data_IF_735100999371
#
_entry.id   IF_735100999371
#
_cell.length_a   1.000
_cell.length_b   1.000
_cell.length_c   1.000
_cell.angle_alpha   90.00
_cell.angle_beta   90.00
_cell.angle_gamma   90.00
#
_symmetry.space_group_name_H-M   'P 1'
#
loop_
_entity.id
_entity.type
_entity.pdbx_description
1 polymer ?
#
# COMPACT_ATOMS: atom_id res chain seq x y z
N UNK A 1 28.97 -4.73 20.69
CA UNK A 1 28.39 -5.19 19.32
C UNK A 1 29.04 -3.60 18.39
N UNK A 2 29.72 -3.80 17.51
CA UNK A 2 30.43 -2.87 16.56
C UNK A 2 29.28 -2.90 15.16
N UNK A 3 28.56 -1.49 14.85
CA UNK A 3 27.77 -1.34 13.72
C UNK A 3 28.75 -0.25 12.63
N UNK A 4 28.42 -1.16 11.66
CA UNK A 4 29.25 -0.31 10.21
C UNK A 4 27.83 0.28 9.60
N UNK A 5 28.25 2.01 9.69
CA UNK A 5 27.12 3.16 9.43
C UNK A 5 26.95 2.53 7.82
N UNK A 6 27.53 1.90 6.90
CA UNK A 6 27.84 2.18 5.58
C UNK A 6 26.51 0.97 5.44
N UNK A 7 26.55 -0.19 6.10
CA UNK A 7 25.30 -1.60 6.36
C UNK A 7 24.21 -0.74 6.81
N UNK A 8 24.23 -0.32 7.52
CA UNK A 8 23.00 0.41 8.51
C UNK A 8 22.19 1.12 7.24
N UNK A 9 22.94 2.26 6.82
CA UNK A 9 22.48 2.88 5.57
C UNK A 9 22.12 2.17 4.88
N UNK A 10 22.54 1.23 3.50
CA UNK A 10 22.25 0.85 3.00
C UNK A 10 20.80 -0.44 3.14
N UNK A 11 21.05 -1.08 3.85
CA UNK A 11 19.92 -1.69 4.40
C UNK A 11 18.54 -0.89 4.80
N UNK A 12 18.24 -0.01 5.37
CA UNK A 12 17.34 1.18 5.25
C UNK A 12 17.12 1.89 4.16
N UNK A 13 18.29 2.34 3.17
CA UNK A 13 17.76 2.57 2.21
C UNK A 13 17.15 1.66 0.98
N UNK A 14 17.38 0.35 1.05
CA UNK A 14 17.20 -0.77 0.03
C UNK A 14 15.19 -0.96 0.32
N UNK A 15 15.31 -1.43 2.10
CA UNK A 15 13.82 -1.59 2.53
C UNK A 15 13.14 -0.30 2.53
N UNK A 16 13.19 0.85 2.38
CA UNK A 16 12.79 1.99 2.16
C UNK A 16 12.25 2.08 0.83
N UNK A 17 13.24 1.59 -0.43
CA UNK A 17 13.02 1.91 -1.70
C UNK A 17 11.32 0.72 -1.62
N UNK A 18 11.93 -0.93 -1.16
CA UNK A 18 11.41 -1.50 -1.52
C UNK A 18 9.69 -1.48 -1.16
N UNK A 19 9.39 -0.43 0.40
CA UNK A 19 8.66 -0.05 1.09
C UNK A 19 7.59 0.84 0.04
N UNK A 20 8.00 1.46 -0.28
CA UNK A 20 7.71 2.92 -1.25
C UNK A 20 7.11 2.04 -2.53
N UNK A 21 7.89 1.57 -3.69
CA UNK A 21 7.95 0.71 -4.53
C UNK A 21 6.00 0.06 -4.39
N UNK A 22 6.62 -1.05 -3.18
CA UNK A 22 5.24 -1.95 -3.22
C UNK A 22 3.99 -0.86 -3.18
N UNK A 23 4.05 0.36 -2.31
CA UNK A 23 2.92 1.19 -1.87
C UNK A 23 2.49 1.68 -3.16
N UNK A 24 3.21 2.22 -4.07
CA UNK A 24 3.14 2.75 -5.01
C UNK A 24 1.98 1.50 -6.08
N UNK A 25 2.46 0.52 -6.38
CA UNK A 25 2.10 -0.36 -6.72
C UNK A 25 0.99 -0.47 -6.86
N UNK A 26 0.55 -0.78 -5.27
CA UNK A 26 -1.35 -1.04 -4.55
C UNK A 26 -1.74 -0.09 -4.83
N UNK A 27 -1.74 1.06 -4.63
CA UNK A 27 -2.22 2.52 -4.77
C UNK A 27 -2.01 2.75 -5.99
N UNK A 28 -1.62 2.15 -7.26
CA UNK A 28 -1.46 2.69 -8.59
C UNK A 28 -1.24 4.13 -9.27
N UNK A 29 -0.17 4.28 -7.84
CA UNK A 29 0.67 5.70 -8.47
C UNK A 29 1.42 5.66 -9.33
N UNK A 30 1.85 6.64 -9.93
CA UNK A 30 2.89 6.31 -10.79
C UNK A 30 4.44 6.63 -9.91
N UNK A 31 4.78 5.79 -11.02
CA UNK A 31 5.95 5.75 -9.96
C UNK A 31 7.63 5.99 -10.77
N UNK A 32 7.89 6.92 -10.09
CA UNK A 32 9.31 7.62 -11.35
C UNK A 32 10.49 7.30 -9.96
N UNK A 33 11.26 6.42 -10.45
CA UNK A 33 12.73 5.83 -9.86
C UNK A 33 13.27 6.37 -9.25
N UNK A 34 13.71 7.68 -9.58
CA UNK A 34 14.70 9.01 -8.95
C UNK A 34 13.99 9.45 -7.84
N UNK A 35 12.18 9.49 -7.78
CA UNK A 35 12.12 10.39 -7.14
C UNK A 35 12.03 9.30 -5.50
N UNK A 36 11.87 7.29 -5.84
CA UNK A 36 11.95 6.53 -4.54
C UNK A 36 13.41 6.61 -4.08
N UNK A 37 14.34 7.22 -5.20
CA UNK A 37 15.41 6.64 -4.67
C UNK A 37 15.90 8.08 -3.55
N UNK A 38 15.72 9.15 -3.88
CA UNK A 38 15.92 10.23 -3.20
C UNK A 38 15.21 10.31 -1.35
N UNK A 39 13.63 9.77 -2.13
CA UNK A 39 12.77 9.27 -0.85
C UNK A 39 13.42 8.68 0.37
N UNK A 40 13.72 7.35 -0.29
CA UNK A 40 14.72 6.22 0.68
C UNK A 40 15.82 7.11 1.18
N UNK A 41 16.70 7.60 0.71
CA UNK A 41 18.01 8.56 1.05
C UNK A 41 17.43 9.22 2.15
N UNK A 42 16.50 9.97 2.15
CA UNK A 42 16.20 11.06 3.53
C UNK A 42 15.82 9.68 4.76
N UNK A 43 15.06 8.38 4.32
CA UNK A 43 14.34 7.44 5.40
C UNK A 43 16.41 7.11 5.88
N UNK A 44 16.55 6.60 5.13
CA UNK A 44 18.09 6.20 5.63
C UNK A 44 19.27 7.05 6.60
N UNK A 45 19.17 8.39 5.75
CA UNK A 45 19.95 9.40 6.30
C UNK A 45 19.16 9.69 7.77
N UNK A 46 17.83 9.80 8.32
CA UNK A 46 17.18 9.91 9.16
C UNK A 46 17.58 8.58 9.93
N UNK A 47 18.16 7.30 9.83
CA UNK A 47 18.54 6.72 10.68
C UNK A 47 19.78 6.52 11.32
N UNK A 48 20.53 7.30 9.85
CA UNK A 48 22.05 7.53 10.87
C UNK A 48 21.81 8.70 11.84
N UNK A 49 20.91 9.90 11.38
CA UNK A 49 21.36 11.19 11.78
C UNK A 49 20.37 10.66 13.76
N UNK A 50 19.65 9.47 14.22
CA UNK A 50 19.08 9.11 15.08
C UNK A 50 20.82 9.00 16.22
N UNK A 51 21.52 8.02 15.96
CA UNK A 51 22.77 7.70 16.76
C UNK A 51 23.97 8.83 16.56
N UNK A 52 23.79 10.44 15.98
CA UNK A 52 24.35 11.28 16.15
C UNK A 52 23.58 12.08 16.86
N UNK A 53 22.76 13.09 16.52
CA UNK A 53 22.41 14.10 17.13
C UNK A 53 20.65 14.04 18.13
N UNK A 54 20.82 12.58 18.70
CA UNK A 54 20.45 12.21 19.96
C UNK A 54 19.37 11.25 19.90
N UNK A 55 19.25 10.20 20.35
CA UNK A 55 18.20 8.85 20.61
C UNK A 55 17.06 9.33 20.75
N UNK A 56 16.46 10.36 21.71
CA UNK A 56 15.73 10.55 23.01
C UNK A 56 14.86 11.22 21.98
N UNK A 57 15.02 12.24 21.19
CA UNK A 57 13.93 13.22 20.57
C UNK A 57 14.19 12.13 18.69
N UNK A 58 14.59 11.85 18.34
CA UNK A 58 14.97 11.12 17.31
C UNK A 58 13.80 9.99 16.83
N UNK A 59 14.04 9.45 18.17
CA UNK A 59 12.84 8.38 18.30
C UNK A 59 11.27 8.32 18.91
N UNK A 60 11.22 9.55 18.89
CA UNK A 60 9.83 10.16 19.21
C UNK A 60 8.86 10.02 17.78
N UNK A 61 6.96 9.00 18.43
CA UNK A 61 6.86 8.93 17.30
C UNK A 61 6.34 10.11 16.06
N UNK A 62 6.32 11.30 16.74
CA UNK A 62 5.84 12.33 15.55
C UNK A 62 6.93 12.67 14.84
N UNK A 63 8.44 12.45 15.33
CA UNK A 63 9.54 12.44 14.19
C UNK A 63 9.62 11.71 13.29
N UNK A 64 9.58 10.07 13.98
CA UNK A 64 9.07 9.46 12.83
C UNK A 64 7.80 9.42 11.89
N UNK A 65 6.97 9.47 12.22
CA UNK A 65 5.96 9.87 11.08
C UNK A 65 5.84 11.36 10.64
N UNK A 66 6.91 12.10 10.94
CA UNK A 66 6.99 13.32 9.84
C UNK A 66 7.90 12.72 9.07
N UNK A 67 9.06 12.35 9.32
CA UNK A 67 10.30 11.71 8.39
C UNK A 67 9.16 10.65 7.06
N UNK A 68 8.43 9.84 7.59
CA UNK A 68 7.08 8.75 6.64
C UNK A 68 6.71 9.68 6.09
N UNK A 69 6.58 10.58 6.34
CA UNK A 69 5.12 12.02 5.39
C UNK A 69 6.25 12.25 4.43
N UNK A 70 7.16 12.54 4.74
CA UNK A 70 8.26 13.69 4.20
C UNK A 70 8.51 12.83 2.92
N UNK A 71 9.13 11.26 3.04
CA UNK A 71 9.02 10.51 1.98
C UNK A 71 8.43 10.17 0.96
N UNK A 72 6.90 10.12 1.69
CA UNK A 72 5.77 9.98 0.86
C UNK A 72 5.57 10.99 0.08
N UNK A 73 5.74 12.28 0.47
CA UNK A 73 5.57 13.45 -0.45
C UNK A 73 6.70 13.82 -1.41
N UNK A 74 7.93 13.23 -1.26
CA UNK A 74 9.13 13.16 -2.20
C UNK A 74 9.11 12.10 -3.15
N UNK A 75 8.33 11.22 -2.99
CA UNK A 75 7.74 9.71 -3.39
C UNK A 75 6.73 9.77 -4.86
N UNK A 76 5.97 10.50 -4.17
CA UNK A 76 4.73 10.55 -5.09
C UNK A 76 3.91 12.17 -5.04
N UNK A 77 3.53 12.12 -6.24
CA UNK A 77 2.62 13.68 -6.39
C UNK A 77 1.26 13.07 -6.08
N UNK A 78 0.92 13.90 -4.70
CA UNK A 78 -0.36 13.92 -4.26
C UNK A 78 -1.24 15.24 -4.44
N UNK A 79 -2.08 14.59 -5.12
CA UNK A 79 -2.83 16.05 -5.43
C UNK A 79 -4.02 16.05 -4.05
N UNK A 80 -3.69 16.51 -3.31
CA UNK A 80 -4.39 16.88 -2.08
C UNK A 80 -4.39 15.83 -0.61
N UNK A 81 -4.91 16.30 0.15
CA UNK A 81 -5.34 15.76 1.57
C UNK A 81 -6.11 14.41 1.84
N UNK A 82 -6.66 14.02 1.27
CA UNK A 82 -7.13 12.84 1.18
C UNK A 82 -6.35 11.68 0.28
N UNK A 83 -5.60 11.81 -0.78
CA UNK A 83 -5.11 11.03 -1.68
C UNK A 83 -4.00 11.10 -0.81
N UNK A 84 -2.87 11.91 -0.31
CA UNK A 84 -1.78 11.38 0.60
C UNK A 84 -2.21 10.82 2.34
N UNK A 85 -3.26 11.34 2.41
CA UNK A 85 -3.34 10.27 3.74
C UNK A 85 -3.85 8.79 3.36
N UNK A 86 -4.25 8.64 2.36
CA UNK A 86 -4.48 6.95 1.25
C UNK A 86 -3.31 6.42 1.52
N UNK A 87 -2.17 7.13 0.58
CA UNK A 87 -0.70 6.86 0.79
C UNK A 87 0.06 6.51 2.08
N UNK A 88 0.04 7.40 3.06
CA UNK A 88 0.55 7.12 4.25
C UNK A 88 -0.59 5.88 4.68
N UNK A 89 -1.34 5.25 4.72
CA UNK A 89 -2.26 4.50 5.51
C UNK A 89 -1.63 3.35 4.66
N UNK A 90 -1.27 2.96 3.47
CA UNK A 90 -1.29 2.04 3.04
C UNK A 90 0.49 1.52 3.49
N UNK A 91 1.26 2.70 2.74
CA UNK A 91 2.93 2.87 3.69
C UNK A 91 2.56 1.70 4.24
N UNK A 92 2.24 2.67 6.12
CA UNK A 92 1.88 1.87 7.10
C UNK A 92 1.61 0.39 7.14
N UNK A 93 0.76 0.09 6.59
CA UNK A 93 0.41 -1.60 6.02
C UNK A 93 1.35 -1.66 5.64
N UNK A 94 1.75 -1.29 4.67
CA UNK A 94 3.08 -1.97 3.94
C UNK A 94 3.90 -2.47 4.87
N UNK A 95 4.52 -1.52 5.32
CA UNK A 95 5.61 -1.70 6.35
C UNK A 95 5.73 -2.92 7.68
N UNK A 96 3.67 -2.16 8.21
CA UNK A 96 3.88 -3.39 8.91
C UNK A 96 3.89 -4.48 9.09
N UNK A 97 3.18 -5.50 7.74
CA UNK A 97 3.12 -6.41 7.10
C UNK A 97 4.29 -7.15 6.97
N UNK A 98 5.32 -5.99 6.33
CA UNK A 98 7.26 -6.57 6.29
C UNK A 98 7.74 -7.16 7.41
N UNK A 99 7.57 -6.01 8.26
CA UNK A 99 8.13 -6.16 9.35
C UNK A 99 7.57 -7.52 9.88
N UNK A 100 6.48 -7.74 10.53
CA UNK A 100 5.90 -9.30 10.48
C UNK A 100 6.66 -10.28 10.20
N UNK A 101 6.19 -10.30 8.58
CA UNK A 101 6.89 -11.07 7.90
C UNK A 101 8.43 -11.42 7.98
N UNK A 102 9.32 -10.38 8.22
CA UNK A 102 10.67 -10.51 8.55
C UNK A 102 10.50 -11.27 10.05
N UNK A 103 10.19 -10.96 11.01
CA UNK A 103 10.18 -11.09 12.39
C UNK A 103 9.96 -12.72 12.57
N UNK A 104 8.90 -12.92 11.84
CA UNK A 104 8.23 -14.65 11.62
C UNK A 104 9.39 -15.55 10.99
N UNK A 105 9.91 -14.82 9.91
CA UNK A 105 10.83 -15.67 9.06
C UNK A 105 12.40 -15.74 10.16
N UNK A 106 12.93 -14.79 11.16
CA UNK A 106 13.83 -14.94 11.92
C UNK A 106 13.76 -15.41 12.94
N UNK A 107 12.38 -15.64 13.99
CA UNK A 107 11.95 -16.99 14.76
C UNK A 107 12.06 -18.01 14.15
N UNK A 108 11.26 -18.37 13.07
CA UNK A 108 11.35 -19.53 12.55
C UNK A 108 12.45 -20.29 12.04
N UNK A 109 13.77 -19.65 12.04
CA UNK A 109 14.75 -19.70 11.13
C UNK A 109 16.04 -19.81 12.36
N UNK A 110 15.32 -20.11 13.48
CA UNK A 110 16.25 -20.01 14.51
C UNK A 110 17.38 -18.95 15.10
N UNK A 111 16.40 -18.07 14.88
CA UNK A 111 17.53 -16.40 14.61
C UNK A 111 18.66 -16.70 13.69
N UNK A 112 18.70 -17.30 12.41
CA UNK A 112 19.44 -17.07 11.33
C UNK A 112 18.98 -16.71 10.20
N UNK A 113 18.63 -15.38 10.22
CA UNK A 113 18.08 -14.35 9.03
C UNK A 113 19.58 -14.29 8.45
N UNK A 114 19.05 -15.44 7.03
CA UNK A 114 19.96 -15.77 5.74
C UNK A 114 19.19 -14.22 4.79
N UNK A 115 20.58 -14.02 4.11
CA UNK A 115 20.05 -12.74 2.51
C UNK A 115 18.80 -13.59 1.82
N UNK A 116 19.21 -14.95 1.75
CA UNK A 116 17.87 -15.52 0.99
C UNK A 116 16.51 -15.51 1.77
N UNK A 117 16.71 -15.42 3.11
CA UNK A 117 15.26 -15.46 4.10
C UNK A 117 14.81 -14.05 3.77
N UNK A 118 15.45 -12.99 3.75
CA UNK A 118 15.19 -11.71 3.17
C UNK A 118 14.47 -11.39 1.96
N UNK A 119 15.01 -12.25 1.14
CA UNK A 119 15.03 -11.91 -0.41
C UNK A 119 13.81 -12.47 -0.37
N UNK A 120 13.20 -14.01 0.09
CA UNK A 120 12.07 -14.56 0.37
C UNK A 120 10.63 -13.89 1.18
N UNK A 121 11.43 -13.33 2.02
CA UNK A 121 10.60 -12.18 2.94
C UNK A 121 9.86 -10.93 1.84
N UNK A 122 10.31 -10.39 1.20
CA UNK A 122 10.26 -9.58 0.24
C UNK A 122 8.98 -9.68 -1.00
N UNK A 123 9.17 -10.78 -1.24
CA UNK A 123 8.95 -11.60 -2.27
C UNK A 123 7.01 -12.16 -1.99
N UNK A 124 7.42 -12.59 -0.45
CA UNK A 124 5.96 -13.17 0.23
C UNK A 124 5.36 -11.82 0.28
N UNK A 125 5.69 -11.00 0.96
CA UNK A 125 5.33 -9.95 1.31
C UNK A 125 4.57 -8.93 0.10
N UNK A 126 4.95 -8.86 -1.01
CA UNK A 126 4.63 -8.17 -1.66
C UNK A 126 3.34 -9.04 -2.44
N UNK A 127 3.33 -10.53 -2.92
CA UNK A 127 2.57 -11.14 -3.17
C UNK A 127 1.38 -11.06 -2.09
N UNK A 128 1.60 -11.49 -0.76
CA UNK A 128 0.49 -11.54 -0.02
C UNK A 128 -0.52 -10.33 -0.02
N UNK A 129 0.32 -9.01 0.21
CA UNK A 129 -0.43 -7.89 -0.62
C UNK A 129 -0.93 -7.56 -1.20
N UNK A 130 -0.61 -8.15 -2.81
CA UNK A 130 -0.67 -7.84 -3.76
C UNK A 130 -2.35 -8.33 -3.82
N UNK A 131 -2.33 -9.72 -3.42
CA UNK A 131 -3.77 -10.42 -3.70
C UNK A 131 -4.34 -10.30 -2.19
N UNK A 132 -4.24 -9.46 -1.22
CA UNK A 132 -5.32 -8.82 -0.42
C UNK A 132 -6.00 -7.62 -0.71
N UNK A 133 -5.06 -6.59 -1.70
CA UNK A 133 -5.54 -5.70 -1.91
C UNK A 133 -6.38 -5.45 -3.54
N UNK A 134 -5.95 -6.67 -4.44
CA UNK A 134 -6.64 -7.31 -5.66
C UNK A 134 -8.02 -8.13 -5.01
N UNK A 135 -8.12 -9.10 -3.91
CA UNK A 135 -9.62 -9.29 -3.17
C UNK A 135 -10.45 -8.23 -2.86
N UNK A 136 -10.15 -7.13 -1.83
CA UNK A 136 -10.69 -6.04 -1.59
C UNK A 136 -11.47 -5.22 -2.97
N UNK A 137 -10.80 -4.89 -4.14
CA UNK A 137 -10.77 -4.26 -4.50
C UNK A 137 -11.68 -5.26 -5.67
N UNK A 138 -11.78 -6.34 -5.59
CA UNK A 138 -12.73 -7.17 -7.05
C UNK A 138 -13.88 -7.47 -5.87
N UNK A 139 -13.92 -7.54 -4.68
CA UNK A 139 -15.38 -7.26 -4.07
C UNK A 139 -16.20 -6.14 -3.92
N UNK A 140 -14.99 -4.63 -4.19
CA UNK A 140 -16.25 -3.48 -3.92
C UNK A 140 -16.91 -2.99 -5.41
N UNK A 141 -15.92 -4.11 -6.59
CA UNK A 141 -16.04 -4.10 -7.83
C UNK A 141 -17.74 -4.54 -8.04
N UNK A 142 -17.48 -5.83 -7.54
CA UNK A 142 -18.46 -6.65 -7.43
C UNK A 142 -20.10 -6.11 -6.92
N UNK A 143 -19.58 -5.41 -5.45
CA UNK A 143 -20.91 -4.59 -4.84
C UNK A 143 -21.60 -3.46 -5.91
N UNK A 144 -20.53 -2.64 -6.52
CA UNK A 144 -20.80 -1.71 -7.33
C UNK A 144 -21.81 -1.86 -8.57
N UNK A 145 -21.88 -3.90 -9.05
CA UNK A 145 -22.51 -4.05 -9.93
C UNK A 145 -24.43 -4.30 -9.69
N UNK A 146 -24.30 -4.85 -8.37
CA UNK A 146 -25.29 -4.74 -7.69
C UNK A 146 -26.46 -3.60 -7.44
N UNK A 147 -27.81 -3.48 -7.97
CA UNK A 147 -28.93 -2.58 -8.07
C UNK A 147 -30.13 -3.05 -7.38
N UNK A 148 -31.02 -2.03 -7.18
CA UNK A 148 -31.69 -2.03 -6.17
C UNK A 148 -32.78 -1.98 -7.79
N UNK A 149 -33.76 -2.88 -7.98
CA UNK A 149 -34.56 -2.82 -9.25
C UNK A 149 -36.04 -2.93 -9.01
N UNK A 150 -36.81 -1.71 -9.37
CA UNK A 150 -38.24 -1.82 -8.86
C UNK A 150 -38.91 -2.53 -9.99
N UNK A 151 -39.68 -3.85 -9.82
CA UNK A 151 -40.12 -4.36 -11.08
C UNK A 151 -41.71 -3.55 -10.49
N UNK A 152 -42.48 -3.58 -11.88
CA UNK A 152 -43.62 -3.07 -11.63
C UNK A 152 -44.27 -3.70 -12.94
N UNK A 153 -45.92 -4.62 -12.50
CA UNK A 153 -46.86 -5.39 -13.60
C UNK A 153 -48.13 -5.50 -13.02
N UNK A 154 -48.51 -4.85 -13.72
CA UNK A 154 -49.99 -4.18 -13.39
C UNK A 154 -50.00 -3.13 -12.03
N UNK A 155 -50.89 -3.81 -10.99
CA UNK A 155 -50.70 -3.12 -9.85
C UNK A 155 -49.95 -3.89 -8.51
N UNK A 156 -49.21 -4.40 -8.96
CA UNK A 156 -48.50 -5.09 -8.44
C UNK A 156 -46.79 -4.63 -8.07
N UNK A 157 -45.94 -4.07 -7.12
CA UNK A 157 -45.16 -3.53 -7.35
C UNK A 157 -43.77 -4.76 -6.42
N UNK A 158 -42.96 -5.11 -6.61
CA UNK A 158 -42.05 -5.49 -5.86
C UNK A 158 -40.27 -4.97 -6.33
N UNK A 159 -39.72 -5.05 -5.23
CA UNK A 159 -38.47 -4.64 -4.94
C UNK A 159 -37.30 -5.72 -4.81
N UNK A 160 -36.52 -5.93 -6.04
CA UNK A 160 -35.15 -7.14 -5.92
C UNK A 160 -34.03 -6.49 -6.21
N UNK A 161 -33.03 -7.57 -5.83
CA UNK A 161 -31.53 -6.88 -5.91
C UNK A 161 -31.30 -7.56 -7.15
N UNK A 162 -30.98 -6.51 -8.39
CA UNK A 162 -30.41 -7.31 -9.91
C UNK A 162 -29.11 -7.07 -9.93
N UNK A 163 -28.12 -7.79 -10.63
CA UNK A 163 -27.15 -7.49 -10.87
C UNK A 163 -27.01 -6.53 -12.44
N UNK A 164 -26.40 -5.83 -12.67
CA UNK A 164 -26.08 -4.75 -14.12
C UNK A 164 -25.19 -6.19 -15.16
N UNK A 165 -25.68 -6.71 -16.03
CA UNK A 165 -25.25 -7.30 -17.03
C UNK A 165 -24.55 -6.50 -17.97
N UNK A 166 -22.99 -6.16 -17.29
CA UNK A 166 -22.58 -5.39 -18.61
C UNK A 166 -21.92 -5.95 -19.87
N UNK A 167 -21.96 -7.23 -19.90
CA UNK A 167 -21.58 -8.16 -20.97
C UNK A 167 -22.03 -7.76 -22.38
N UNK A 168 -23.88 -7.05 -22.17
CA UNK A 168 -24.31 -6.63 -23.34
C UNK A 168 -24.05 -5.22 -23.32
N UNK A 169 -23.64 -4.26 -23.71
CA UNK A 169 -23.45 -2.86 -24.42
C UNK A 169 -24.88 -2.28 -24.58
N UNK A 170 -25.88 -3.55 -24.23
CA UNK A 170 -27.43 -2.52 -24.99
C UNK A 170 -27.17 -1.00 -24.07
N UNK A 171 -27.91 -0.25 -24.41
CA UNK A 171 -28.85 1.19 -23.54
C UNK A 171 -30.07 1.20 -24.09
N UNK A 172 -30.70 1.61 -23.23
CA UNK A 172 -32.18 1.97 -23.33
C UNK A 172 -32.06 3.23 -24.05
N UNK A 173 -32.54 3.09 -25.54
CA UNK A 173 -32.22 4.55 -26.38
C UNK A 173 -33.42 5.63 -25.72
N UNK A 174 -34.15 5.70 -24.96
CA UNK A 174 -35.16 6.56 -23.92
C UNK A 174 -34.24 7.46 -23.30
N UNK A 175 -33.39 6.60 -22.07
CA UNK A 175 -32.83 7.07 -21.47
C UNK A 175 -31.21 7.18 -20.67
N UNK A 176 -30.89 6.79 -22.32
CA UNK A 176 -29.59 6.74 -22.50
C UNK A 176 -28.77 5.40 -21.12
N UNK A 177 -29.52 5.03 -20.66
CA UNK A 177 -28.93 3.93 -19.06
C UNK A 177 -28.37 2.60 -19.85
N UNK A 178 -27.82 1.87 -19.79
CA UNK A 178 -27.18 0.42 -19.50
C UNK A 178 -28.87 -0.28 -19.36
N UNK A 179 -28.92 -0.94 -20.28
CA UNK A 179 -30.07 -2.31 -19.91
C UNK A 179 -29.49 -2.86 -19.34
N UNK A 180 -30.31 -3.74 -18.08
CA UNK A 180 -30.62 -4.67 -17.32
C UNK A 180 -30.70 -5.69 -17.26
#
# INVERSE_FOLDING_TARGET
>A
MVYYVEYVFLENFIIDFILLFITGKLIKRIIIIKRLILASFIGSLYVILTFYIGKEFMTYFIVKFSISVLMIMIAFDSKGILTSLRVIICFYITSLIMVGIISALYYLTYDKLTVNAIIISIFIGYAALHFFFKEIRDRIAKHNYKRTVNINIGNKRKEIRGYIDTGNELTDPVTGKPVM
#
